data_IF_409613859922
#
_entry.id   IF_409613859922
#
_cell.length_a   1.000
_cell.length_b   1.000
_cell.length_c   1.000
_cell.angle_alpha   90.00
_cell.angle_beta   90.00
_cell.angle_gamma   90.00
#
_symmetry.space_group_name_H-M   'P 1'
#
loop_
_entity.id
_entity.type
_entity.pdbx_description
1 polymer ?
#
# COMPACT_ATOMS: atom_id res chain seq x y z
N UNK A 1 -16.63 -16.32 -7.46
CA UNK A 1 -15.53 -15.44 -8.08
C UNK A 1 -15.34 -14.25 -6.70
N UNK A 2 -16.37 -13.50 -6.50
CA UNK A 2 -16.06 -12.35 -5.51
C UNK A 2 -16.50 -13.15 -4.14
N UNK A 3 -17.12 -14.17 -4.14
CA UNK A 3 -17.40 -15.12 -2.87
C UNK A 3 -15.98 -15.56 -2.43
N UNK A 4 -15.58 -16.02 -3.73
CA UNK A 4 -14.15 -16.78 -3.28
C UNK A 4 -12.85 -15.99 -2.36
N UNK A 5 -12.72 -14.43 -2.83
CA UNK A 5 -12.04 -14.07 -2.94
C UNK A 5 -12.50 -13.24 -0.97
N UNK A 6 -13.75 -12.84 -1.13
CA UNK A 6 -14.18 -12.47 0.21
C UNK A 6 -13.94 -13.55 0.94
N UNK A 7 -14.19 -14.90 0.95
CA UNK A 7 -13.79 -15.96 1.81
C UNK A 7 -12.58 -15.95 2.08
N UNK A 8 -11.68 -15.77 1.05
CA UNK A 8 -10.08 -15.54 1.51
C UNK A 8 -9.86 -14.37 2.00
N UNK A 9 -10.45 -13.51 2.05
CA UNK A 9 -9.96 -12.09 2.70
C UNK A 9 -10.69 -12.52 4.51
N UNK A 10 -11.76 -13.39 4.59
CA UNK A 10 -11.65 -13.42 6.15
C UNK A 10 -11.04 -14.85 6.64
N UNK A 11 -9.91 -15.07 6.18
CA UNK A 11 -9.17 -16.05 6.77
C UNK A 11 -7.89 -15.29 7.24
N UNK A 12 -7.92 -14.19 6.84
CA UNK A 12 -6.54 -13.27 7.38
C UNK A 12 -6.52 -13.37 8.87
N UNK A 13 -5.57 -13.13 9.65
CA UNK A 13 -5.94 -12.51 11.00
C UNK A 13 -6.71 -10.80 11.23
N UNK A 14 -7.58 -11.23 12.57
CA UNK A 14 -8.63 -10.30 12.27
C UNK A 14 -7.83 -8.96 12.62
N UNK A 15 -6.62 -8.50 12.68
CA UNK A 15 -5.80 -7.14 13.28
C UNK A 15 -5.83 -6.96 11.65
N UNK A 16 -5.30 -7.82 10.78
CA UNK A 16 -4.99 -7.42 9.44
C UNK A 16 -5.86 -6.59 8.53
N UNK A 17 -7.09 -7.63 8.66
CA UNK A 17 -8.54 -7.08 8.33
C UNK A 17 -9.15 -5.81 8.84
N UNK A 18 -8.79 -5.46 9.73
CA UNK A 18 -8.76 -4.14 10.60
C UNK A 18 -7.95 -3.24 10.17
N UNK A 19 -6.61 -3.35 10.01
CA UNK A 19 -5.56 -2.40 9.41
C UNK A 19 -5.83 -1.89 8.18
N UNK A 20 -6.26 -2.79 7.23
CA UNK A 20 -6.36 -2.81 5.80
C UNK A 20 -7.61 -1.70 5.23
N UNK A 21 -8.75 -2.53 6.40
CA UNK A 21 -9.69 -1.87 5.66
C UNK A 21 -10.10 -0.72 6.97
N UNK A 22 -9.82 -0.23 7.53
CA UNK A 22 -10.06 1.23 8.41
C UNK A 22 -8.75 1.82 8.55
N UNK A 23 -7.76 1.71 8.18
CA UNK A 23 -6.70 2.56 8.61
C UNK A 23 -5.96 2.34 7.19
N UNK A 24 -5.32 1.46 6.40
CA UNK A 24 -4.69 1.51 5.33
C UNK A 24 -4.81 2.11 3.56
N UNK A 25 -6.52 1.47 3.59
CA UNK A 25 -7.19 1.55 2.74
C UNK A 25 -8.13 3.20 2.85
N UNK A 26 -8.50 3.50 4.04
CA UNK A 26 -8.79 5.02 3.92
C UNK A 26 -7.74 5.70 4.04
N UNK A 27 -6.87 5.70 4.75
CA UNK A 27 -5.85 6.74 4.81
C UNK A 27 -5.12 7.11 3.32
N UNK A 28 -5.00 5.93 2.40
CA UNK A 28 -4.65 6.33 0.98
C UNK A 28 -5.47 6.66 0.16
N UNK A 29 -7.13 6.74 0.34
CA UNK A 29 -8.18 7.26 -0.46
C UNK A 29 -7.97 8.75 0.08
N UNK A 30 -8.20 9.06 1.27
CA UNK A 30 -7.87 10.56 1.94
C UNK A 30 -6.32 11.33 0.93
N UNK A 31 -5.68 10.81 -0.21
CA UNK A 31 -4.79 10.91 -0.95
C UNK A 31 -5.64 12.12 -1.75
N UNK A 32 -6.67 11.61 -2.05
CA UNK A 32 -7.32 12.12 -3.57
C UNK A 32 -8.40 13.39 -2.86
N UNK A 33 -8.22 13.65 -1.35
CA UNK A 33 -8.79 14.98 -1.46
C UNK A 33 -7.55 16.24 -1.44
N UNK A 34 -6.56 16.08 -1.47
CA UNK A 34 -4.95 17.12 -1.90
C UNK A 34 -4.97 17.13 -3.38
N UNK A 35 -5.27 16.40 -4.08
CA UNK A 35 -5.05 16.39 -5.76
C UNK A 35 -4.97 17.77 -5.82
N UNK A 36 -4.71 18.52 -7.13
CA UNK A 36 -4.61 19.85 -7.35
C UNK A 36 -4.82 20.97 -6.35
N UNK A 37 -4.47 20.65 -5.22
CA UNK A 37 -4.15 21.75 -3.86
C UNK A 37 -2.52 21.98 -3.78
N UNK A 38 -1.73 20.61 -4.04
CA UNK A 38 -0.39 21.10 -3.68
C UNK A 38 0.31 20.93 -4.92
N UNK A 39 1.50 21.30 -4.82
CA UNK A 39 2.46 20.31 -6.08
C UNK A 39 2.99 18.99 -5.36
N UNK A 40 2.77 18.03 -6.42
CA UNK A 40 3.37 16.70 -6.21
C UNK A 40 2.02 15.56 -5.45
N UNK A 41 0.91 16.41 -4.86
CA UNK A 41 -0.13 15.81 -4.40
C UNK A 41 -1.03 14.72 -5.53
N UNK A 42 -0.82 15.03 -6.47
CA UNK A 42 -1.49 14.61 -7.53
C UNK A 42 -0.61 12.80 -7.98
N UNK A 43 0.34 13.03 -7.86
CA UNK A 43 1.33 12.09 -8.35
C UNK A 43 1.56 11.39 -6.99
N UNK A 44 1.05 11.67 -5.76
CA UNK A 44 1.00 10.77 -4.25
C UNK A 44 -0.06 10.01 -4.49
N UNK A 45 -1.37 11.01 -4.76
CA UNK A 45 -2.51 10.07 -4.93
C UNK A 45 -2.34 8.96 -5.96
N UNK A 46 -1.90 9.08 -7.18
CA UNK A 46 -1.93 8.37 -8.00
C UNK A 46 -1.34 6.89 -7.56
N UNK A 47 0.17 6.95 -6.64
CA UNK A 47 1.03 6.08 -6.29
C UNK A 47 -0.15 5.29 -5.64
N UNK A 48 -0.50 6.01 -4.87
CA UNK A 48 -1.59 5.92 -3.34
C UNK A 48 -2.40 4.52 -4.01
N UNK A 49 -2.55 4.85 -4.94
CA UNK A 49 -4.09 3.96 -5.67
C UNK A 49 -3.52 3.19 -6.32
N UNK A 50 -2.46 3.25 -7.22
CA UNK A 50 -2.54 2.29 -7.76
C UNK A 50 -1.76 1.20 -7.23
N UNK A 51 -0.80 1.50 -5.85
CA UNK A 51 -0.54 0.14 -5.36
C UNK A 51 -1.81 -0.87 -4.44
N UNK A 52 -2.73 0.02 -4.36
CA UNK A 52 -4.01 -0.75 -4.56
C UNK A 52 -4.68 -1.46 -5.60
N UNK A 53 -4.79 -0.78 -6.64
CA UNK A 53 -5.37 -0.94 -7.72
C UNK A 53 -4.83 -2.20 -8.55
N UNK A 54 -3.44 -1.97 -8.57
CA UNK A 54 -2.56 -3.25 -9.32
C UNK A 54 -3.12 -4.57 -8.81
N UNK A 55 -3.03 -4.42 -7.87
CA UNK A 55 -3.27 -5.99 -7.05
C UNK A 55 -5.22 -6.78 -7.11
N UNK A 56 -5.51 -5.54 -8.06
CA UNK A 56 -7.40 -5.96 -8.29
C UNK A 56 -7.30 -7.33 -9.27
N UNK A 57 -6.15 -7.23 -10.29
CA UNK A 57 -6.20 -8.31 -11.68
C UNK A 57 -5.55 -9.54 -11.21
N UNK A 58 -4.96 -8.97 -9.45
CA UNK A 58 -4.01 -10.67 -9.15
C UNK A 58 -5.12 -11.43 -8.74
N UNK A 59 -6.16 -10.35 -7.48
CA UNK A 59 -6.76 -10.84 -7.09
C UNK A 59 -7.69 -12.03 -7.78
N UNK A 60 -8.39 -11.36 -9.06
CA UNK A 60 -8.84 -11.69 -9.90
C UNK A 60 -9.01 -13.09 -10.66
N UNK A 61 -7.61 -13.40 -10.71
CA UNK A 61 -6.61 -14.34 -11.59
C UNK A 61 -6.67 -15.68 -10.39
N UNK A 62 -6.14 -15.41 -9.10
CA UNK A 62 -5.74 -16.29 -7.79
C UNK A 62 -7.04 -16.59 -7.11
N UNK A 63 -7.74 -16.14 -6.90
CA UNK A 63 -9.31 -16.12 -6.11
C UNK A 63 -8.38 -16.10 -4.86
N UNK A 64 -7.62 -15.24 -4.07
CA UNK A 64 -6.91 -15.87 -2.89
C UNK A 64 -5.69 -14.37 -2.66
N UNK A 65 -5.56 -14.48 -1.32
CA UNK A 65 -5.05 -13.21 -0.79
C UNK A 65 -3.36 -13.90 -0.48
N UNK A 66 -2.99 -14.12 -2.07
CA UNK A 66 -1.13 -14.91 -1.79
C UNK A 66 -0.17 -13.59 -1.64
N UNK A 67 0.93 -14.51 -0.89
CA UNK A 67 2.36 -13.80 -1.41
C UNK A 67 2.36 -12.63 -2.51
N UNK A 68 1.83 -13.14 -3.77
CA UNK A 68 1.44 -12.18 -4.74
C UNK A 68 1.41 -10.79 -4.67
N UNK A 69 0.65 -10.63 -3.99
CA UNK A 69 -0.29 -9.24 -3.80
C UNK A 69 0.85 -8.45 -3.00
N UNK A 70 2.17 -8.85 -2.12
CA UNK A 70 3.16 -7.55 -2.17
C UNK A 70 3.81 -7.17 -3.15
N UNK A 71 3.46 -7.91 -4.65
CA UNK A 71 4.49 -6.92 -5.34
C UNK A 71 3.83 -6.17 -5.86
N UNK A 72 2.55 -5.54 -6.05
CA UNK A 72 2.40 -4.06 -6.51
C UNK A 72 2.70 -3.08 -5.35
N UNK A 73 2.26 -3.24 -4.23
CA UNK A 73 2.73 -2.70 -3.33
C UNK A 73 4.12 -1.97 -3.21
N UNK A 74 4.90 -3.07 -3.37
CA UNK A 74 6.58 -2.78 -3.48
C UNK A 74 7.07 -1.87 -4.59
N UNK A 75 5.95 -2.08 -6.09
CA UNK A 75 6.51 -1.18 -7.01
C UNK A 75 5.78 -0.23 -6.99
N UNK A 76 4.68 0.56 -6.27
CA UNK A 76 3.99 1.70 -6.52
C UNK A 76 4.17 2.35 -4.73
N UNK A 77 4.75 1.61 -3.46
CA UNK A 77 4.73 2.24 -2.55
C UNK A 77 5.96 2.57 -2.11
N UNK A 78 7.07 2.15 -2.94
CA UNK A 78 8.24 2.25 -2.46
C UNK A 78 8.69 3.83 -3.20
N UNK A 79 8.37 4.08 -4.03
CA UNK A 79 8.30 5.07 -4.96
C UNK A 79 7.68 6.24 -4.10
N UNK A 80 6.78 5.88 -4.00
CA UNK A 80 5.67 6.95 -2.66
C UNK A 80 6.25 7.60 -1.64
N UNK A 81 7.07 6.49 -0.65
CA UNK A 81 7.78 6.68 0.94
C UNK A 81 9.13 7.57 -0.13
N UNK A 82 9.48 7.48 -1.06
CA UNK A 82 11.06 8.32 -1.75
C UNK A 82 10.48 9.83 -1.81
N UNK A 83 9.43 9.59 -2.70
CA UNK A 83 8.44 10.86 -3.28
C UNK A 83 8.26 11.43 -1.74
N UNK A 84 7.91 10.66 -0.80
CA UNK A 84 7.29 11.65 0.83
C UNK A 84 8.46 12.16 1.27
N UNK A 85 9.52 11.42 1.29
CA UNK A 85 10.97 11.83 2.19
C UNK A 85 11.59 13.11 1.25
N UNK A 86 11.62 13.01 -0.06
CA UNK A 86 12.40 13.82 -0.69
C UNK A 86 11.47 15.12 -1.33
N UNK A 87 10.36 15.07 -0.30
CA UNK A 87 9.64 16.41 -0.87
C UNK A 87 9.73 17.55 0.24
N UNK A 88 10.30 18.66 0.19
CA UNK A 88 10.77 19.39 1.28
C UNK A 88 9.55 19.50 2.18
N UNK A 89 7.98 19.59 1.77
CA UNK A 89 7.25 20.19 2.52
C UNK A 89 6.89 19.42 3.95
N UNK A 90 7.04 18.20 3.86
CA UNK A 90 7.29 17.36 4.89
C UNK A 90 8.06 17.91 6.45
N UNK A 91 9.11 18.59 5.91
CA UNK A 91 10.20 18.91 6.71
C UNK A 91 10.22 20.07 7.31
N UNK A 92 9.32 20.95 6.68
CA UNK A 92 8.62 22.69 6.89
C UNK A 92 8.16 22.71 8.79
N UNK A 93 8.88 23.66 9.15
CA UNK A 93 8.53 24.11 10.60
C UNK A 93 7.30 25.48 10.24
N UNK A 94 6.08 25.64 10.63
CA UNK A 94 5.35 24.83 11.45
C UNK A 94 4.77 23.97 10.41
N UNK A 95 4.78 22.74 10.29
CA UNK A 95 4.08 21.53 10.15
C UNK A 95 2.39 22.11 9.26
N UNK A 96 2.28 22.22 7.37
CA UNK A 96 0.99 22.52 7.01
C UNK A 96 0.18 21.17 7.29
N UNK A 97 -1.08 20.95 7.07
CA UNK A 97 -2.21 20.29 7.13
C UNK A 97 -1.65 19.06 6.29
N UNK A 98 -0.86 19.07 5.09
CA UNK A 98 -0.27 18.60 4.13
C UNK A 98 0.51 17.43 4.85
N UNK A 99 1.91 18.48 4.78
CA UNK A 99 2.46 18.55 5.93
C UNK A 99 2.43 17.03 6.78
N UNK A 100 1.45 17.12 7.76
CA UNK A 100 1.14 15.97 8.75
C UNK A 100 0.39 15.19 8.17
N UNK A 101 -0.26 14.89 7.23
CA UNK A 101 -0.82 13.65 6.47
C UNK A 101 0.24 13.28 5.45
N UNK A 102 1.10 13.86 4.87
CA UNK A 102 2.02 12.96 4.42
C UNK A 102 3.51 12.23 5.42
N UNK A 103 3.11 12.61 6.71
CA UNK A 103 4.03 12.22 7.61
C UNK A 103 2.72 10.38 8.46
N UNK A 104 1.33 10.75 8.44
CA UNK A 104 0.85 9.69 8.57
C UNK A 104 0.76 8.63 7.60
N UNK A 105 1.12 9.20 6.72
CA UNK A 105 1.08 8.48 4.95
C UNK A 105 1.98 7.74 5.41
N UNK A 106 3.13 8.42 5.23
CA UNK A 106 4.30 7.19 5.22
C UNK A 106 4.56 6.47 6.61
N UNK A 107 3.95 7.01 7.57
CA UNK A 107 4.38 5.87 8.69
C UNK A 107 3.19 4.73 8.50
N UNK A 108 1.86 4.82 7.73
CA UNK A 108 1.27 3.64 7.62
C UNK A 108 1.75 2.59 5.94
N UNK A 109 2.00 3.56 5.03
CA UNK A 109 2.15 2.51 4.20
C UNK A 109 3.79 1.90 4.62
N UNK A 110 4.91 2.89 5.62
CA UNK A 110 5.87 2.50 5.58
C UNK A 110 5.86 0.62 6.52
N UNK A 111 4.69 0.82 7.48
CA UNK A 111 4.73 -0.69 8.13
C UNK A 111 4.03 -1.39 7.01
N UNK A 112 3.18 -0.83 6.04
CA UNK A 112 2.42 -2.17 5.14
C UNK A 112 3.67 -2.31 4.45
N UNK A 113 4.51 -1.67 4.06
CA UNK A 113 5.38 -2.11 3.04
C UNK A 113 6.82 -2.45 3.97
N UNK A 114 6.82 -2.93 4.86
CA UNK A 114 8.09 -3.45 5.22
C UNK A 114 7.20 -4.89 5.68
N UNK A 115 5.70 -5.20 5.99
CA UNK A 115 5.16 -6.43 6.13
C UNK A 115 4.98 -7.20 4.65
N UNK A 116 4.78 -6.41 3.46
CA UNK A 116 5.08 -7.05 2.28
C UNK A 116 6.35 -7.32 1.89
N UNK A 117 7.50 -6.28 2.41
CA UNK A 117 8.88 -6.78 1.70
C UNK A 117 9.14 -8.35 2.57
N UNK A 118 8.71 -8.35 3.35
CA UNK A 118 8.91 -10.08 4.36
C UNK A 118 8.03 -10.86 3.45
N UNK A 119 6.49 -10.65 3.03
CA UNK A 119 5.88 -11.52 2.02
C UNK A 119 6.11 -12.00 0.78
N UNK A 120 7.28 -10.97 -0.01
CA UNK A 120 7.45 -10.69 -1.20
C UNK A 120 8.62 -11.75 -1.25
N UNK A 121 9.67 -11.43 0.31
CA UNK A 121 10.94 -12.43 -0.18
C UNK A 121 10.83 -13.87 0.46
N UNK A 122 9.36 -14.11 1.06
CA UNK A 122 9.27 -15.82 1.57
C UNK A 122 8.67 -15.89 0.10
N UNK A 123 7.89 -15.20 -0.87
CA UNK A 123 7.65 -15.58 -1.87
C UNK A 123 8.59 -16.00 -2.90
N UNK A 124 9.44 -15.36 -3.02
CA UNK A 124 11.10 -15.31 -3.65
C UNK A 124 11.57 -16.65 -3.45
N UNK A 125 12.23 -16.75 -2.09
CA UNK A 125 12.54 -18.04 -1.73
C UNK A 125 11.77 -19.27 -1.88
N UNK A 126 10.66 -19.47 -1.79
CA UNK A 126 9.89 -20.47 -2.44
C UNK A 126 9.93 -20.93 -3.49
N UNK A 127 9.90 -19.79 -4.60
CA UNK A 127 10.29 -20.03 -5.70
C UNK A 127 11.60 -20.66 -6.41
N UNK A 128 12.48 -19.99 -5.39
CA UNK A 128 14.49 -20.84 -5.76
C UNK A 128 14.39 -22.00 -5.06
N UNK A 129 13.85 -22.42 -4.12
CA UNK A 129 13.92 -23.90 -3.64
C UNK A 129 12.75 -24.89 -3.94
N UNK A 130 12.28 -24.47 -4.91
CA UNK A 130 11.72 -25.60 -5.26
C UNK A 130 12.12 -27.16 -5.52
N UNK A 131 11.60 -27.69 -5.06
CA UNK A 131 10.61 -29.30 -5.14
C UNK A 131 9.60 -29.18 -6.02
N UNK A 132 9.41 -29.02 -7.31
CA UNK A 132 8.00 -29.41 -7.55
C UNK A 132 7.49 -30.54 -7.09
#
# INVERSE_FOLDING_TARGET
MILDIWASFLTLPLWVRLWMGFILVPINLVSLKFVGTHPHATWIAVLCIMGMLANVPILLRQREFSSALALPHLIFWTPLIVGILVTPTIWQQPMSSFAKFLLVLLVVNGISLAFDTLEAAKWLRARRGGRA
#
